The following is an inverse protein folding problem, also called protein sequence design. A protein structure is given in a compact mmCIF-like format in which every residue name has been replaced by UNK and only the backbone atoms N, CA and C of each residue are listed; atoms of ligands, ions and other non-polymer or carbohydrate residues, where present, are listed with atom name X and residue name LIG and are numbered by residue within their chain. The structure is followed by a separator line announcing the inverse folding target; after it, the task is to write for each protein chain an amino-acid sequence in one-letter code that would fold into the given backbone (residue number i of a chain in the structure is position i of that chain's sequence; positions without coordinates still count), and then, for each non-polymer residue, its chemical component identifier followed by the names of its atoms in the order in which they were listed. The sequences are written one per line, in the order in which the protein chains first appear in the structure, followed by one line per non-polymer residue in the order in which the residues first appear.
data_IF_561829228326
#
_entry.id   IF_561829228326
#
_cell.length_a   1.000
_cell.length_b   1.000
_cell.length_c   1.000
_cell.angle_alpha   90.00
_cell.angle_beta   90.00
_cell.angle_gamma   90.00
#
_symmetry.space_group_name_H-M   'P 1'
#
loop_
_entity.id
_entity.type
_entity.pdbx_description
1 polymer ?
#
# COMPACT_ATOMS: atom_id res chain seq x y z
N UNK A 1 16.12 -1.51 6.27
CA UNK A 1 15.46 -0.69 6.53
C UNK A 1 15.69 -1.36 7.89
N UNK A 2 15.92 -0.02 9.13
CA UNK A 2 15.69 -0.46 10.43
C UNK A 2 14.04 0.24 10.80
N UNK A 3 13.73 -0.96 11.68
CA UNK A 3 12.44 -1.32 12.38
C UNK A 3 12.26 -0.09 13.10
N UNK A 4 11.51 0.76 13.09
CA UNK A 4 11.14 1.47 14.33
C UNK A 4 10.16 1.20 15.23
N UNK A 5 9.55 0.41 14.98
CA UNK A 5 8.24 -0.29 15.87
C UNK A 5 9.00 -1.15 16.94
N UNK A 6 8.28 -1.44 17.97
CA UNK A 6 8.95 -3.12 18.83
C UNK A 6 7.39 -3.72 19.16
N UNK A 7 7.62 -4.16 19.92
CA UNK A 7 5.83 -5.43 20.18
C UNK A 7 6.20 -4.85 21.79
N UNK A 8 4.76 -3.99 22.63
CA UNK A 8 4.61 -3.98 23.67
C UNK A 8 4.15 -5.27 24.04
N UNK A 9 5.23 -5.69 25.18
CA UNK A 9 4.34 -6.99 25.83
C UNK A 9 3.94 -7.88 25.42
N UNK A 10 3.06 -8.48 25.75
CA UNK A 10 2.51 -9.72 25.14
C UNK A 10 1.08 -9.35 23.93
N UNK A 11 0.91 -8.09 24.45
CA UNK A 11 -0.27 -7.74 23.37
C UNK A 11 -0.15 -7.12 22.05
N UNK A 12 -1.04 -7.30 21.03
CA UNK A 12 -1.05 -6.84 20.04
C UNK A 12 -0.56 -5.19 19.52
N UNK A 13 -0.27 -4.32 20.95
CA UNK A 13 0.12 -3.30 20.54
C UNK A 13 1.46 -3.03 19.97
N UNK A 14 2.23 -2.03 19.11
CA UNK A 14 3.28 -1.84 18.79
C UNK A 14 3.97 -0.61 19.41
N UNK A 15 4.85 -0.10 19.82
CA UNK A 15 5.60 0.92 20.84
C UNK A 15 6.64 1.54 19.65
N UNK A 16 6.86 2.71 19.73
CA UNK A 16 8.17 3.21 19.08
C UNK A 16 9.17 3.99 20.28
N UNK A 17 10.14 5.11 19.57
CA UNK A 17 10.81 5.22 20.79
C UNK A 17 10.30 6.86 20.59
N UNK A 18 10.39 7.23 22.10
CA UNK A 18 9.81 9.07 22.20
C UNK A 18 10.15 9.77 21.33
N UNK A 19 12.02 10.09 21.59
CA UNK A 19 12.38 10.79 19.83
C UNK A 19 11.55 10.29 18.61
N UNK A 20 10.92 9.57 17.95
CA UNK A 20 10.62 9.34 16.68
C UNK A 20 9.15 9.57 16.65
N UNK A 21 8.38 10.05 17.25
CA UNK A 21 6.87 10.87 17.54
C UNK A 21 7.02 11.54 18.48
N UNK A 22 6.99 12.99 17.76
CA UNK A 22 6.41 14.45 18.77
C UNK A 22 5.05 14.38 18.75
N UNK A 23 4.53 14.77 19.84
CA UNK A 23 2.81 15.60 19.95
C UNK A 23 2.87 17.10 19.76
N UNK A 24 2.41 17.61 18.67
CA UNK A 24 1.81 18.77 18.09
C UNK A 24 0.37 19.55 18.62
N UNK A 25 0.29 20.40 18.28
CA UNK A 25 -1.35 21.28 18.48
C UNK A 25 -1.97 20.18 17.59
N UNK A 26 -1.54 19.60 16.72
CA UNK A 26 -2.85 19.32 15.60
C UNK A 26 -2.62 17.29 15.69
N UNK A 27 -1.53 17.05 16.22
CA UNK A 27 -1.80 15.51 16.43
C UNK A 27 -0.20 14.83 16.85
N UNK A 28 0.45 13.54 16.24
CA UNK A 28 1.49 13.20 16.54
C UNK A 28 2.03 13.56 15.13
N UNK A 29 3.26 13.94 14.85
CA UNK A 29 4.52 13.87 13.85
C UNK A 29 5.63 13.17 14.89
N UNK A 30 6.65 12.91 13.32
CA UNK A 30 7.98 12.54 13.28
C UNK A 30 8.18 11.22 12.60
N UNK A 31 9.56 10.96 12.62
CA UNK A 31 9.84 9.85 11.48
C UNK A 31 8.70 8.66 11.55
N UNK A 32 8.54 8.24 12.91
CA UNK A 32 7.52 7.20 12.68
C UNK A 32 6.13 7.05 12.02
N UNK A 33 5.48 8.06 12.48
CA UNK A 33 4.45 8.64 11.61
C UNK A 33 4.34 9.04 10.13
N UNK A 34 5.19 9.74 10.04
CA UNK A 34 5.90 9.81 8.33
C UNK A 34 6.30 8.34 7.88
N UNK A 35 6.83 7.43 7.79
CA UNK A 35 6.75 6.47 7.68
C UNK A 35 5.72 5.50 7.58
N UNK A 36 4.76 5.54 8.38
CA UNK A 36 3.89 4.76 8.71
C UNK A 36 2.16 5.97 7.47
N UNK A 37 2.29 7.04 6.88
CA UNK A 37 1.44 7.91 6.10
C UNK A 37 2.26 7.47 4.83
N UNK A 38 3.52 6.85 4.59
CA UNK A 38 4.01 6.33 3.56
C UNK A 38 3.33 4.84 2.89
N UNK A 39 3.32 3.97 3.93
CA UNK A 39 2.85 3.08 3.87
C UNK A 39 1.29 3.01 3.36
N UNK A 40 0.36 4.11 4.39
CA UNK A 40 -0.53 4.20 3.67
C UNK A 40 -1.56 4.68 2.30
N UNK A 41 0.00 5.88 2.16
CA UNK A 41 -0.14 6.24 0.83
C UNK A 41 0.32 5.13 -0.21
N UNK A 42 1.08 4.11 -0.13
CA UNK A 42 1.42 2.91 -0.76
C UNK A 42 -0.17 1.97 -1.04
N UNK A 43 -0.71 1.78 0.00
CA UNK A 43 -1.46 0.62 0.18
C UNK A 43 -2.97 1.82 -0.56
N UNK A 44 -3.00 2.95 -0.54
CA UNK A 44 -4.17 3.64 -1.38
C UNK A 44 -3.71 3.74 -2.83
N UNK A 45 -2.89 3.86 -3.61
CA UNK A 45 -2.53 3.85 -4.58
C UNK A 45 -2.42 2.48 -4.85
N UNK A 46 -2.44 1.38 -4.19
CA UNK A 46 -2.27 0.37 -4.76
C UNK A 46 -3.80 -0.28 -5.34
N UNK A 47 -4.68 0.28 -4.10
CA UNK A 47 -6.38 0.32 -4.29
C UNK A 47 -6.65 0.61 -5.39
N UNK A 48 -6.51 1.75 -5.95
CA UNK A 48 -6.65 2.80 -6.48
C UNK A 48 -6.45 2.13 -7.88
N UNK A 49 -5.47 1.85 -8.49
CA UNK A 49 -4.93 1.40 -9.58
C UNK A 49 -5.26 -0.44 -9.90
N UNK A 50 -5.63 -1.18 -8.80
CA UNK A 50 -6.33 -2.44 -8.73
C UNK A 50 -7.56 -1.72 -9.15
N UNK A 51 -8.14 -0.89 -8.86
CA UNK A 51 -9.64 -0.64 -9.58
C UNK A 51 -9.84 0.04 -10.86
N UNK A 52 -9.02 0.37 -11.18
CA UNK A 52 -8.14 1.38 -12.38
C UNK A 52 -7.83 0.78 -13.46
N UNK A 53 -7.16 -0.68 -13.58
CA UNK A 53 -6.80 -1.25 -14.46
C UNK A 53 -7.48 -2.01 -15.43
N UNK A 54 -8.37 -2.55 -14.19
CA UNK A 54 -9.63 -3.22 -15.21
C UNK A 54 -10.20 -2.28 -16.15
N UNK A 55 -10.37 -0.93 -15.77
CA UNK A 55 -11.40 -0.01 -16.62
C UNK A 55 -10.55 0.42 -18.14
N UNK A 56 -9.28 0.06 -17.60
CA UNK A 56 -8.41 0.67 -18.99
C UNK A 56 -7.87 -0.83 -19.47
N UNK A 57 -8.28 -1.81 -19.02
CA UNK A 57 -7.51 -2.85 -19.95
C UNK A 57 -9.10 -3.38 -20.90
N UNK A 58 -10.71 -3.20 -20.23
CA UNK A 58 -11.47 -3.09 -20.92
C UNK A 58 -11.59 -1.75 -22.02
N UNK A 59 -10.84 -0.66 -21.98
CA UNK A 59 -10.69 0.23 -23.26
C UNK A 59 -10.30 -0.44 -24.24
N UNK A 60 -8.69 -0.44 -23.99
CA UNK A 60 -8.11 -1.47 -24.87
C UNK A 60 -8.77 -2.43 -25.66
N UNK A 61 -9.33 -3.68 -24.88
CA UNK A 61 -10.01 -5.05 -25.50
C UNK A 61 -11.03 -4.07 -26.37
N UNK A 62 -11.76 -2.95 -26.22
CA UNK A 62 -12.83 -2.21 -27.10
C UNK A 62 -12.07 -1.75 -28.32
N UNK A 63 -11.34 -1.23 -28.22
CA UNK A 63 -10.51 -0.92 -29.16
C UNK A 63 -9.55 -1.69 -30.55
N UNK A 64 -9.45 -3.19 -29.85
CA UNK A 64 -9.09 -3.99 -30.62
C UNK A 64 -7.59 -4.49 -29.94
N UNK A 65 -7.03 -3.46 -29.20
CA UNK A 65 -5.55 -3.99 -28.81
C UNK A 65 -4.56 -4.47 -27.66
N UNK A 66 -5.82 -5.76 -27.77
CA UNK A 66 -5.39 -7.14 -26.60
C UNK A 66 -3.85 -7.60 -26.71
N UNK A 67 -3.50 -7.24 -27.93
CA UNK A 67 -1.70 -8.31 -28.52
C UNK A 67 -0.76 -6.89 -27.97
N UNK A 68 -0.87 -5.95 -27.35
CA UNK A 68 0.05 -4.75 -27.27
C UNK A 68 0.98 -5.31 -26.02
N UNK A 69 1.68 -4.38 -25.46
CA UNK A 69 2.65 -4.50 -24.56
C UNK A 69 1.80 -3.96 -23.09
N UNK A 70 1.48 -2.52 -24.01
CA UNK A 70 0.80 -2.09 -22.70
C UNK A 70 -0.21 -3.11 -22.23
N UNK A 71 -1.15 -3.54 -22.72
CA UNK A 71 -2.35 -4.76 -22.41
C UNK A 71 -1.14 -5.91 -21.79
N UNK A 72 -0.79 -5.96 -21.93
CA UNK A 72 -0.01 -7.36 -21.15
C UNK A 72 1.14 -7.23 -19.64
N UNK A 73 1.10 -5.43 -19.71
CA UNK A 73 1.92 -5.05 -18.73
C UNK A 73 1.05 -4.64 -17.69
N UNK A 74 -0.85 -3.95 -18.12
CA UNK A 74 -1.54 -3.41 -17.37
C UNK A 74 -1.99 -5.06 -16.90
N UNK A 75 -2.57 -6.09 -17.36
CA UNK A 75 -2.58 -7.84 -16.99
C UNK A 75 -1.77 -8.08 -16.17
N UNK A 76 -0.45 -7.73 -15.92
CA UNK A 76 0.81 -8.43 -15.11
C UNK A 76 0.47 -7.12 -14.01
N UNK A 77 0.61 -6.09 -14.16
CA UNK A 77 0.24 -5.19 -12.71
C UNK A 77 -1.05 -5.49 -12.17
N UNK A 78 -2.06 -6.05 -12.74
CA UNK A 78 -3.53 -6.34 -11.97
C UNK A 78 -3.25 -7.29 -10.89
N UNK A 79 -2.51 -8.54 -11.57
CA UNK A 79 -2.26 -9.81 -11.09
C UNK A 79 -1.11 -9.65 -9.47
N UNK A 80 -0.14 -8.62 -10.35
CA UNK A 80 0.79 -8.29 -9.10
C UNK A 80 0.56 -7.40 -7.99
N UNK A 81 -0.32 -6.82 -8.25
CA UNK A 81 -1.04 -5.52 -7.09
C UNK A 81 -2.51 -7.20 -6.40
N UNK A 82 -3.35 -7.64 -7.18
CA UNK A 82 -3.82 -8.66 -6.46
C UNK A 82 -2.91 -9.05 -5.37
N UNK A 83 -2.16 -10.12 -5.72
CA UNK A 83 -0.70 -10.80 -5.02
C UNK A 83 -0.47 -9.57 -3.75
N UNK A 84 0.14 -8.72 -3.84
CA UNK A 84 0.39 -7.75 -2.94
C UNK A 84 -0.57 -7.22 -1.85
N UNK A 85 -2.05 -7.16 -2.29
CA UNK A 85 -2.99 -6.78 -1.64
C UNK A 85 -3.34 -7.91 -0.61
N UNK A 86 -3.09 -9.22 -1.38
CA UNK A 86 -3.54 -10.32 -0.38
C UNK A 86 -2.28 -10.52 0.27
N UNK A 87 -1.25 -10.20 0.32
CA UNK A 87 -0.11 -10.02 1.31
C UNK A 87 -0.30 -9.43 2.65
N UNK A 88 -0.92 -8.14 2.34
CA UNK A 88 -1.08 -6.56 3.32
C UNK A 88 -2.12 -7.74 3.81
N UNK A 89 -3.39 -7.91 3.53
CA UNK A 89 -4.31 -8.81 3.98
C UNK A 89 -3.55 -9.60 5.46
N UNK A 90 -3.18 -10.77 4.73
CA UNK A 90 -2.09 -11.65 6.06
C UNK A 90 -1.38 -11.28 7.11
N UNK A 91 -1.67 -10.02 6.91
CA UNK A 91 -0.76 -9.28 8.32
C UNK A 91 -1.50 -8.33 8.99
N UNK A 92 -2.83 -8.80 8.89
CA UNK A 92 -4.36 -8.52 9.05
C UNK A 92 -4.22 -6.83 8.58
N UNK A 93 -3.75 -6.22 7.55
CA UNK A 93 -3.66 -5.02 6.84
C UNK A 93 -5.16 -5.18 6.06
N UNK A 94 -6.41 -4.67 6.48
CA UNK A 94 -7.43 -4.72 5.30
C UNK A 94 -8.52 -5.41 6.07
#
# INVERSE_FOLDING_TARGET
MERLTRVLGNNDFYIVDNLTVNHDLNGYTGEAITRLAKFENIYEDLIASQIQIPKELEKLRNEGKTKTVRFRELMVNKMTNANIINLFKTYGLE
#
